data_IF_981300515907
#
_entry.id   IF_981300515907
#
_cell.length_a   1.000
_cell.length_b   1.000
_cell.length_c   1.000
_cell.angle_alpha   90.00
_cell.angle_beta   90.00
_cell.angle_gamma   90.00
#
_symmetry.space_group_name_H-M   'P 1'
#
loop_
_entity.id
_entity.type
_entity.pdbx_description
1 polymer ?
#
# COMPACT_ATOMS: atom_id res chain seq x y z
N UNK A 1 -37.35 4.74 11.71
CA UNK A 1 -38.14 5.41 12.01
C UNK A 1 -39.56 5.72 11.14
N UNK A 2 -40.81 5.24 11.09
CA UNK A 2 -41.60 5.24 10.16
C UNK A 2 -42.38 6.49 9.83
N UNK A 3 -42.37 7.13 9.09
CA UNK A 3 -43.51 8.45 8.86
C UNK A 3 -44.67 8.28 8.80
N UNK A 4 -45.55 8.03 9.85
CA UNK A 4 -46.97 8.36 9.43
C UNK A 4 -47.07 9.80 9.15
N UNK A 5 -48.19 9.13 7.82
CA UNK A 5 -49.20 9.77 7.20
C UNK A 5 -50.47 9.93 7.89
N UNK A 6 -50.70 11.44 8.58
CA UNK A 6 -51.95 11.45 8.75
C UNK A 6 -53.10 11.79 7.45
N UNK A 7 -53.94 11.29 7.55
CA UNK A 7 -55.55 11.67 6.65
C UNK A 7 -56.22 12.86 7.22
N UNK A 8 -56.48 13.71 6.99
CA UNK A 8 -57.97 14.98 7.41
C UNK A 8 -59.00 14.34 6.99
N UNK A 9 -59.93 14.60 7.50
CA UNK A 9 -61.45 14.63 7.83
C UNK A 9 -62.05 14.91 6.61
N UNK A 10 -63.19 14.57 6.22
CA UNK A 10 -64.91 15.67 5.48
C UNK A 10 -65.25 16.18 5.80
N UNK A 11 -65.27 17.56 5.06
CA UNK A 11 -66.12 18.49 5.47
C UNK A 11 -66.78 18.25 4.00
N UNK A 12 -68.21 18.41 4.72
CA UNK A 12 -69.29 18.23 3.30
C UNK A 12 -69.69 20.16 3.10
N UNK A 13 -69.58 20.35 1.52
CA UNK A 13 -70.62 21.20 1.11
C UNK A 13 -70.25 21.05 -0.58
N UNK A 14 -71.31 20.76 -1.39
CA UNK A 14 -71.84 21.05 -2.52
C UNK A 14 -71.05 21.11 -3.70
N UNK A 15 -71.24 20.50 -4.77
CA UNK A 15 -71.59 21.34 -6.34
C UNK A 15 -70.50 21.16 -6.91
N UNK A 16 -70.90 20.36 -8.36
CA UNK A 16 -70.39 20.04 -9.24
C UNK A 16 -68.81 19.26 -9.75
N UNK A 17 -68.63 18.52 -10.59
CA UNK A 17 -67.50 17.95 -11.15
C UNK A 17 -66.94 18.45 -12.12
N UNK A 18 -65.79 19.24 -12.06
CA UNK A 18 -64.54 19.14 -13.00
C UNK A 18 -63.52 18.30 -12.56
N UNK A 19 -63.91 17.07 -13.36
CA UNK A 19 -62.81 16.15 -13.35
C UNK A 19 -61.14 16.76 -14.09
N UNK A 20 -60.59 17.07 -13.12
CA UNK A 20 -59.31 17.53 -13.27
C UNK A 20 -58.44 16.43 -13.05
N UNK A 21 -58.13 15.14 -14.08
CA UNK A 21 -57.06 14.40 -14.12
C UNK A 21 -55.65 15.24 -13.52
N UNK A 22 -55.55 14.66 -12.18
CA UNK A 22 -53.98 15.17 -11.92
C UNK A 22 -53.27 13.50 -12.16
N UNK A 23 -52.28 13.90 -13.14
CA UNK A 23 -52.19 12.53 -13.60
C UNK A 23 -50.35 12.49 -12.48
N UNK A 24 -50.78 11.81 -11.41
CA UNK A 24 -49.49 11.52 -10.49
C UNK A 24 -47.80 10.72 -11.13
N UNK A 25 -47.35 11.35 -11.81
CA UNK A 25 -45.90 10.65 -12.02
C UNK A 25 -45.35 10.68 -11.21
N UNK A 26 -45.46 9.16 -11.20
CA UNK A 26 -44.93 8.64 -9.68
C UNK A 26 -43.07 8.50 -10.38
N UNK A 27 -42.44 9.55 -10.01
CA UNK A 27 -41.17 9.31 -10.20
C UNK A 27 -40.70 8.02 -8.93
N UNK A 28 -40.27 7.09 -10.17
CA UNK A 28 -39.71 6.06 -9.50
C UNK A 28 -37.79 6.40 -9.10
N UNK A 29 -37.54 6.68 -7.69
CA UNK A 29 -36.26 6.56 -7.56
C UNK A 29 -35.50 5.52 -8.62
N UNK A 30 -34.73 6.40 -9.47
CA UNK A 30 -33.51 5.58 -10.07
C UNK A 30 -32.56 4.76 -9.10
N UNK A 31 -32.83 3.68 -8.06
CA UNK A 31 -31.78 3.52 -7.21
C UNK A 31 -30.58 3.29 -7.91
N UNK A 32 -29.59 4.57 -8.16
CA UNK A 32 -28.42 4.44 -8.35
C UNK A 32 -27.67 3.45 -7.56
N UNK A 33 -27.26 2.26 -7.94
CA UNK A 33 -26.40 1.49 -7.11
C UNK A 33 -24.98 1.76 -6.76
N UNK A 34 -24.85 2.43 -5.92
CA UNK A 34 -23.54 3.23 -5.27
C UNK A 34 -22.36 1.88 -5.90
N UNK A 35 -21.84 1.54 -6.83
CA UNK A 35 -21.07 0.64 -7.04
C UNK A 35 -19.90 0.60 -6.08
N UNK A 36 -19.97 -0.25 -5.16
CA UNK A 36 -19.17 0.14 -4.14
C UNK A 36 -17.72 -0.35 -4.28
N UNK A 37 -16.57 0.26 -4.02
CA UNK A 37 -15.37 0.42 -4.26
C UNK A 37 -15.16 -1.20 -3.22
N UNK A 38 -14.10 -1.89 -3.80
CA UNK A 38 -13.62 -3.02 -2.75
C UNK A 38 -12.04 -2.99 -2.92
N UNK A 39 -11.62 -3.89 -1.90
CA UNK A 39 -10.62 -3.58 -1.37
C UNK A 39 -9.80 -4.90 -0.99
N UNK A 40 -8.91 -5.34 -1.66
CA UNK A 40 -8.45 -6.85 -1.54
C UNK A 40 -6.96 -6.88 -1.80
N UNK A 41 -6.23 -7.46 -1.57
CA UNK A 41 -4.61 -8.04 -1.17
C UNK A 41 -4.61 -7.54 -2.91
N UNK A 42 -3.13 -7.03 -3.15
CA UNK A 42 -3.30 -7.28 -4.53
C UNK A 42 -2.24 -8.47 -4.80
N UNK A 43 -2.20 -8.72 -6.15
CA UNK A 43 -1.24 -9.45 -6.72
C UNK A 43 0.43 -8.92 -6.66
N UNK A 44 1.26 -9.55 -6.33
CA UNK A 44 2.51 -8.87 -6.13
C UNK A 44 3.42 -9.81 -6.64
N UNK A 45 4.22 -9.31 -8.06
CA UNK A 45 5.47 -10.28 -8.51
C UNK A 45 6.66 -9.35 -7.82
N UNK A 46 7.09 -10.20 -6.92
CA UNK A 46 8.68 -9.59 -6.15
C UNK A 46 9.60 -10.18 -7.42
N UNK A 47 10.54 -9.19 -7.52
CA UNK A 47 12.28 -9.88 -8.21
C UNK A 47 13.06 -10.13 -7.43
N UNK A 48 12.61 -10.03 -5.72
CA UNK A 48 13.25 -11.57 -4.76
C UNK A 48 12.44 -10.98 -3.40
N UNK A 49 12.33 -12.34 -2.87
CA UNK A 49 11.31 -12.23 -2.01
C UNK A 49 12.62 -12.85 -0.70
N UNK A 50 12.35 -11.37 0.18
CA UNK A 50 13.29 -11.69 1.58
C UNK A 50 12.90 -13.03 2.27
N UNK A 51 11.07 -13.10 2.36
CA UNK A 51 10.69 -14.15 3.19
C UNK A 51 9.26 -14.08 4.19
N UNK A 52 8.98 -14.53 4.76
CA UNK A 52 7.76 -14.70 5.70
C UNK A 52 8.48 -14.21 7.09
N UNK A 53 7.52 -12.85 7.54
CA UNK A 53 7.78 -12.88 8.66
C UNK A 53 7.72 -13.68 9.92
N UNK A 54 8.30 -13.93 11.24
CA UNK A 54 7.87 -15.08 12.20
C UNK A 54 6.62 -14.03 12.89
N UNK A 55 6.83 -13.31 13.36
CA UNK A 55 5.97 -12.77 14.39
C UNK A 55 4.33 -12.29 13.27
N UNK A 56 4.19 -11.85 12.28
CA UNK A 56 3.48 -11.30 11.41
C UNK A 56 2.86 -12.30 10.51
N UNK A 57 3.36 -13.54 9.69
CA UNK A 57 3.02 -14.31 8.84
C UNK A 57 3.21 -13.23 7.44
N UNK A 58 3.53 -12.07 7.83
CA UNK A 58 3.80 -11.06 6.21
C UNK A 58 4.74 -11.89 5.43
N UNK A 59 4.45 -11.82 4.19
CA UNK A 59 5.37 -11.53 3.25
C UNK A 59 6.03 -10.50 3.17
N UNK A 60 7.31 -10.45 3.16
CA UNK A 60 7.87 -9.22 2.52
C UNK A 60 8.84 -9.75 1.07
N UNK A 61 9.14 -9.16 0.06
CA UNK A 61 9.28 -8.46 -1.08
C UNK A 61 10.79 -7.60 -0.71
N UNK A 62 11.49 -8.04 -1.80
CA UNK A 62 12.53 -7.06 -1.38
C UNK A 62 12.32 -5.66 -2.61
N UNK A 63 12.87 -4.81 -2.17
CA UNK A 63 12.89 -3.25 -3.38
C UNK A 63 14.70 -3.31 -3.36
N UNK A 64 14.87 -3.58 -4.99
CA UNK A 64 15.85 -3.72 -5.65
C UNK A 64 16.25 -2.12 -6.23
N UNK A 65 17.64 -1.71 -6.01
CA UNK A 65 17.76 -0.71 -6.93
C UNK A 65 17.86 -0.86 -8.80
N UNK A 66 16.63 -0.32 -9.29
CA UNK A 66 16.58 -0.65 -10.43
C UNK A 66 16.83 0.47 -11.42
N UNK A 67 17.25 0.29 -12.91
CA UNK A 67 17.21 1.26 -13.83
C UNK A 67 15.72 0.85 -14.64
N UNK A 68 14.76 -0.22 -14.68
CA UNK A 68 13.67 -0.30 -15.34
C UNK A 68 12.45 -0.03 -14.56
N UNK A 69 11.74 -0.20 -15.21
CA UNK A 69 10.29 -0.23 -14.41
C UNK A 69 9.92 -1.80 -14.08
N UNK A 70 10.59 -3.00 -15.11
CA UNK A 70 10.89 -4.14 -14.34
C UNK A 70 11.69 -4.99 -14.03
N UNK A 71 12.66 -3.87 -13.37
CA UNK A 71 13.77 -4.44 -12.28
C UNK A 71 12.75 -4.29 -10.28
N UNK A 72 11.47 -3.95 -10.65
CA UNK A 72 11.03 -3.23 -9.19
C UNK A 72 9.86 -4.79 -8.88
N UNK A 73 8.99 -4.36 -8.05
CA UNK A 73 8.08 -5.29 -7.07
C UNK A 73 7.21 -4.63 -8.53
N UNK A 74 6.07 -5.66 -9.20
CA UNK A 74 5.22 -5.47 -9.74
C UNK A 74 4.05 -5.85 -9.52
N UNK A 75 3.20 -5.02 -9.00
CA UNK A 75 1.38 -4.59 -8.57
C UNK A 75 0.80 -4.47 -9.62
N UNK A 76 -0.03 -6.08 -9.55
CA UNK A 76 -1.12 -6.00 -10.53
C UNK A 76 -2.26 -5.26 -10.11
N UNK A 77 -3.02 -4.40 -10.93
CA UNK A 77 -4.50 -3.60 -10.45
C UNK A 77 -5.32 -4.26 -11.36
N UNK A 78 -6.30 -4.65 -10.64
CA UNK A 78 -7.75 -5.18 -11.30
C UNK A 78 -8.27 -4.56 -12.32
N UNK A 79 -9.28 -4.98 -13.20
CA UNK A 79 -9.94 -3.75 -14.14
C UNK A 79 -10.73 -3.27 -13.41
N UNK A 80 -10.55 -1.91 -13.07
CA UNK A 80 -11.34 -0.67 -12.57
C UNK A 80 -11.70 0.09 -13.32
N UNK A 81 -12.87 1.01 -12.89
CA UNK A 81 -13.29 2.18 -13.80
C UNK A 81 -13.11 3.56 -12.85
N UNK A 82 -12.23 4.53 -13.18
CA UNK A 82 -11.86 5.76 -13.05
C UNK A 82 -10.63 5.25 -12.02
N UNK A 83 -9.90 6.37 -11.04
CA UNK A 83 -8.59 5.63 -10.38
C UNK A 83 -9.03 5.23 -9.38
N UNK A 84 -8.24 4.12 -9.06
CA UNK A 84 -7.52 2.94 -7.95
C UNK A 84 -6.63 3.94 -7.23
N UNK A 85 -6.51 3.10 -5.77
CA UNK A 85 -5.64 3.49 -4.72
C UNK A 85 -4.87 1.87 -4.59
N UNK A 86 -3.46 2.05 -4.59
CA UNK A 86 -2.40 0.88 -4.13
C UNK A 86 -2.16 1.36 -2.68
N UNK A 87 -2.28 0.93 -1.52
CA UNK A 87 -1.56 0.85 -0.50
C UNK A 87 -0.66 -0.33 -0.30
N UNK A 88 0.61 0.15 0.36
CA UNK A 88 1.62 -0.69 0.78
C UNK A 88 2.35 -0.07 2.19
N UNK A 89 2.80 -1.05 2.67
CA UNK A 89 3.89 -0.40 4.04
C UNK A 89 5.49 -0.81 3.28
N UNK A 90 6.23 0.02 3.26
CA UNK A 90 7.73 -0.08 2.78
C UNK A 90 8.82 0.44 3.78
N UNK A 91 9.88 -0.45 3.92
CA UNK A 91 10.53 -0.90 5.43
C UNK A 91 11.65 -0.09 4.56
N UNK A 92 12.40 -0.33 5.43
CA UNK A 92 14.42 0.10 5.12
C UNK A 92 14.29 -1.58 5.49
N UNK A 93 15.73 -1.99 4.48
CA UNK A 93 16.14 -3.30 4.46
C UNK A 93 17.41 -3.27 5.64
N UNK A 94 17.53 -3.63 6.71
CA UNK A 94 18.29 -4.03 7.81
C UNK A 94 18.99 -5.10 8.15
N UNK A 95 20.20 -5.07 8.13
CA UNK A 95 20.93 -6.57 8.18
C UNK A 95 21.76 -6.38 9.85
N UNK A 96 20.94 -7.10 10.92
CA UNK A 96 20.69 -7.42 11.96
C UNK A 96 21.85 -8.38 12.21
N UNK A 97 23.06 -7.75 13.25
CA UNK A 97 24.30 -8.52 13.76
C UNK A 97 23.92 -8.27 15.29
N UNK A 98 23.88 -9.20 16.23
CA UNK A 98 24.05 -9.16 17.03
C UNK A 98 25.61 -8.71 18.34
N UNK A 99 26.21 -9.28 17.72
CA UNK A 99 27.40 -8.96 18.10
C UNK A 99 28.22 -7.76 18.08
N UNK A 100 27.33 -7.11 17.08
CA UNK A 100 27.64 -5.55 16.70
C UNK A 100 27.07 -4.63 17.83
N UNK A 101 25.41 -5.70 17.73
CA UNK A 101 24.77 -4.62 18.58
C UNK A 101 25.74 -4.43 20.09
N UNK A 102 25.88 -5.52 20.61
CA UNK A 102 26.73 -6.11 21.84
C UNK A 102 28.08 -5.24 22.29
N UNK A 103 29.19 -4.69 20.91
CA UNK A 103 29.99 -4.32 21.21
C UNK A 103 29.61 -2.86 20.90
N UNK A 104 28.03 -2.24 21.16
CA UNK A 104 28.25 -0.65 20.74
C UNK A 104 27.82 -0.36 19.49
N UNK A 105 27.69 -1.22 18.27
CA UNK A 105 28.44 -0.35 17.06
C UNK A 105 27.08 -0.69 15.96
N UNK A 106 26.50 -1.04 16.86
CA UNK A 106 24.76 -1.76 15.75
C UNK A 106 24.11 -0.59 15.35
N UNK A 107 24.19 0.63 16.14
CA UNK A 107 23.82 1.88 15.25
C UNK A 107 23.65 1.92 13.86
N UNK A 108 22.34 1.88 13.53
CA UNK A 108 22.38 2.48 11.86
C UNK A 108 20.89 3.06 11.61
N UNK A 109 21.26 4.14 10.80
CA UNK A 109 19.89 5.43 10.75
C UNK A 109 19.83 5.24 8.79
N UNK A 110 18.84 4.44 7.76
CA UNK A 110 18.59 4.70 7.21
C UNK A 110 17.43 5.77 6.06
N UNK A 111 18.04 6.20 5.05
CA UNK A 111 17.41 6.82 4.18
C UNK A 111 17.42 6.56 2.50
N UNK A 112 15.75 5.49 2.82
CA UNK A 112 15.75 4.75 1.02
C UNK A 112 14.44 5.91 0.75
N UNK A 113 15.41 5.96 -0.48
CA UNK A 113 14.52 6.70 -1.54
C UNK A 113 14.36 5.75 -2.85
N UNK A 114 13.01 5.59 -2.99
CA UNK A 114 11.76 4.90 -4.35
C UNK A 114 10.80 5.64 -5.32
N UNK A 115 10.86 4.78 -6.37
CA UNK A 115 9.83 5.55 -7.25
C UNK A 115 8.82 4.16 -7.00
N UNK A 116 7.56 4.83 -7.07
CA UNK A 116 6.29 3.88 -7.82
C UNK A 116 6.20 5.15 -9.31
N UNK A 117 6.08 3.60 -9.85
CA UNK A 117 6.08 3.95 -11.86
C UNK A 117 4.97 3.33 -12.54
N UNK A 118 4.45 3.76 -13.90
CA UNK A 118 4.04 2.91 -14.79
C UNK A 118 4.90 2.36 -16.22
N UNK A 119 4.73 1.76 -17.32
CA UNK A 119 5.92 1.85 -17.85
C UNK A 119 6.01 3.56 -18.34
N UNK A 120 5.14 4.55 -18.17
CA UNK A 120 5.34 5.84 -18.87
C UNK A 120 5.63 6.76 -18.40
N UNK A 121 5.48 6.30 -16.66
CA UNK A 121 5.70 7.91 -16.26
C UNK A 121 5.55 7.21 -14.52
N UNK A 122 6.32 8.27 -13.91
CA UNK A 122 6.90 8.23 -12.15
C UNK A 122 5.40 8.94 -11.46
N UNK A 123 4.75 7.81 -10.84
CA UNK A 123 3.44 8.33 -9.92
C UNK A 123 3.52 9.14 -8.58
N UNK A 124 4.70 8.33 -8.29
CA UNK A 124 5.83 8.64 -6.98
C UNK A 124 6.76 8.76 -6.34
N UNK A 125 7.48 9.31 -5.40
CA UNK A 125 8.74 9.02 -5.08
C UNK A 125 8.89 9.01 -3.15
N UNK A 126 7.88 7.64 -3.02
CA UNK A 126 8.32 7.16 -1.58
C UNK A 126 9.41 7.46 -0.93
N UNK A 127 10.23 8.05 0.74
CA UNK A 127 10.87 7.56 1.27
C UNK A 127 10.53 7.27 2.49
N UNK A 128 11.41 6.24 3.14
CA UNK A 128 10.69 5.97 4.60
C UNK A 128 12.58 6.09 4.85
N UNK A 129 12.39 6.88 5.92
CA UNK A 129 13.35 7.08 6.86
C UNK A 129 13.42 6.18 8.56
N UNK A 130 14.33 5.65 8.59
CA UNK A 130 14.19 4.25 9.87
C UNK A 130 15.75 3.97 10.58
N UNK A 131 15.52 3.89 11.72
CA UNK A 131 16.77 4.22 12.78
C UNK A 131 16.51 2.46 13.42
N UNK A 132 17.50 2.09 13.49
CA UNK A 132 18.42 0.80 14.32
C UNK A 132 18.93 0.93 15.29
N UNK A 133 18.56 0.79 16.52
CA UNK A 133 19.38 1.06 17.84
C UNK A 133 19.51 -0.40 18.85
N UNK A 134 18.60 -1.35 18.68
CA UNK A 134 18.24 -2.70 18.82
C UNK A 134 17.22 -3.39 18.52
N UNK A 135 17.56 -4.70 18.46
CA UNK A 135 15.98 -5.83 18.06
C UNK A 135 14.99 -5.28 17.83
N UNK A 136 14.72 -4.29 19.05
CA UNK A 136 13.11 -3.83 19.61
C UNK A 136 12.48 -2.75 18.25
N UNK A 137 13.64 -2.25 17.64
CA UNK A 137 13.39 -1.49 16.74
C UNK A 137 13.24 -2.45 15.18
N UNK A 138 12.92 -3.58 15.15
CA UNK A 138 12.78 -4.59 13.93
C UNK A 138 11.36 -4.68 14.17
N UNK A 139 10.71 -4.55 13.01
CA UNK A 139 9.41 -4.67 12.52
C UNK A 139 9.18 -6.35 12.96
N UNK A 140 9.35 -6.83 12.53
CA UNK A 140 9.77 -8.13 12.37
C UNK A 140 10.88 -9.21 11.92
N UNK A 141 10.65 -10.36 12.11
CA UNK A 141 12.29 -11.34 12.29
C UNK A 141 11.96 -12.37 10.59
N UNK A 142 12.66 -12.03 9.70
CA UNK A 142 12.33 -12.88 8.27
C UNK A 142 13.21 -14.09 8.70
N UNK A 143 12.37 -15.43 8.44
CA UNK A 143 13.07 -16.80 8.43
C UNK A 143 14.04 -16.49 8.17
N UNK A 144 15.34 -17.28 7.84
CA UNK A 144 16.89 -17.38 7.59
C UNK A 144 18.14 -17.42 8.15
N UNK A 145 18.43 -18.48 8.42
CA UNK A 145 18.78 -18.67 9.48
C UNK A 145 20.54 -17.96 9.36
N UNK A 146 20.83 -18.12 10.76
CA UNK A 146 22.12 -17.83 11.21
C UNK A 146 22.96 -18.80 10.59
N UNK A 147 23.94 -17.90 9.47
CA UNK A 147 25.20 -18.70 8.58
C UNK A 147 26.19 -19.05 9.74
N UNK A 148 27.27 -19.68 9.43
CA UNK A 148 28.20 -19.78 10.31
C UNK A 148 29.16 -18.76 10.21
N UNK A 149 29.40 -18.24 11.56
CA UNK A 149 29.75 -16.88 11.69
C UNK A 149 29.05 -15.78 12.40
N UNK A 150 28.40 -16.43 13.35
CA UNK A 150 26.92 -15.28 13.51
C UNK A 150 26.00 -14.83 13.14
N UNK A 151 25.21 -14.50 13.88
CA UNK A 151 23.50 -14.13 13.26
C UNK A 151 23.84 -13.35 12.70
N UNK A 152 23.78 -12.91 11.22
CA UNK A 152 23.28 -12.09 10.34
C UNK A 152 21.83 -12.36 9.84
N UNK A 153 20.91 -11.74 10.51
CA UNK A 153 19.63 -12.09 10.11
C UNK A 153 19.54 -10.60 9.01
N UNK A 154 18.64 -10.64 8.19
CA UNK A 154 18.00 -9.71 7.50
C UNK A 154 16.21 -9.44 8.18
N UNK A 155 15.92 -7.80 8.86
CA UNK A 155 14.94 -7.40 8.86
C UNK A 155 14.29 -6.45 7.94
N UNK A 156 13.00 -6.48 7.94
CA UNK A 156 12.31 -5.28 8.14
C UNK A 156 12.31 -4.18 8.89
N UNK A 157 12.73 -2.92 8.63
CA UNK A 157 12.87 -2.10 10.20
C UNK A 157 12.22 -0.57 9.89
N UNK A 158 11.53 -0.11 10.40
CA UNK A 158 10.40 0.60 10.47
C UNK A 158 9.46 0.21 9.75
N UNK A 159 8.46 1.46 9.37
CA UNK A 159 7.56 1.29 7.92
C UNK A 159 6.22 2.15 7.97
N UNK A 160 6.59 2.82 6.54
CA UNK A 160 5.84 3.84 6.43
C UNK A 160 4.77 3.35 5.01
N UNK A 161 3.21 3.52 5.67
CA UNK A 161 2.10 3.21 4.90
C UNK A 161 2.17 4.05 4.09
N UNK A 162 2.35 3.99 2.60
CA UNK A 162 2.30 4.61 1.32
C UNK A 162 0.92 4.47 0.38
N UNK A 163 0.29 5.22 -0.18
CA UNK A 163 -0.84 5.19 -0.84
C UNK A 163 -0.31 6.26 -2.14
N UNK A 164 -0.97 5.58 -3.26
CA UNK A 164 -0.67 5.59 -4.89
C UNK A 164 -1.79 6.10 -5.40
N UNK A 165 -2.72 7.09 -5.97
CA UNK A 165 -3.64 7.16 -6.49
C UNK A 165 -2.84 6.50 -8.24
N UNK A 166 -3.64 5.42 -8.74
CA UNK A 166 -3.45 4.85 -9.81
C UNK A 166 -4.28 5.01 -11.03
N UNK A 167 -4.16 6.11 -12.24
CA UNK A 167 -4.77 6.20 -13.17
C UNK A 167 -5.80 5.02 -13.62
N UNK A 168 -7.22 5.68 -14.15
CA UNK A 168 -7.78 4.92 -15.20
C UNK A 168 -7.25 4.38 -16.39
N UNK A 169 -6.95 2.95 -16.27
CA UNK A 169 -6.90 1.83 -17.81
C UNK A 169 -5.27 1.50 -17.39
N UNK A 170 -4.38 1.70 -16.32
CA UNK A 170 -3.46 1.22 -15.51
C UNK A 170 -3.88 0.15 -15.09
N UNK A 171 -2.61 -1.08 -15.61
CA UNK A 171 -2.81 -2.60 -14.83
C UNK A 171 -1.79 -3.10 -14.60
N UNK A 172 -0.85 -2.67 -14.30
CA UNK A 172 0.14 -2.51 -13.20
C UNK A 172 1.13 -1.81 -12.65
N UNK A 173 1.52 -1.31 -11.84
CA UNK A 173 2.71 -0.42 -11.64
C UNK A 173 3.52 -1.18 -10.67
N UNK A 174 5.36 -0.61 -10.47
CA UNK A 174 6.20 -1.17 -10.36
C UNK A 174 6.92 -0.16 -8.90
N UNK A 175 7.40 -1.00 -8.01
CA UNK A 175 8.15 -0.06 -6.93
C UNK A 175 9.65 -0.71 -7.11
N UNK A 176 10.56 0.32 -7.51
CA UNK A 176 11.60 0.42 -7.94
C UNK A 176 12.55 0.95 -6.76
N UNK A 177 13.47 0.40 -6.10
CA UNK A 177 14.90 1.56 -5.44
C UNK A 177 15.37 2.61 -6.05
N UNK A 178 15.73 3.12 -5.77
CA UNK A 178 16.67 4.52 -6.59
C UNK A 178 17.81 4.92 -5.69
N UNK A 179 17.78 5.13 -4.33
CA UNK A 179 18.99 4.91 -3.58
C UNK A 179 18.86 4.76 -2.20
N UNK A 180 19.79 3.99 -1.38
CA UNK A 180 19.81 3.83 0.04
C UNK A 180 21.06 5.20 0.63
N UNK A 181 20.67 5.49 1.12
CA UNK A 181 21.71 6.36 2.32
C UNK A 181 21.66 6.00 3.94
N UNK A 182 23.00 5.35 4.70
CA UNK A 182 22.90 5.01 5.33
C UNK A 182 24.48 5.64 6.61
N UNK A 183 23.61 6.06 7.60
CA UNK A 183 24.22 6.60 8.45
C UNK A 183 24.32 5.79 9.82
N UNK A 184 26.07 5.36 10.37
CA UNK A 184 26.43 4.38 11.16
C UNK A 184 27.26 5.57 12.12
N UNK A 185 27.85 4.40 13.33
CA UNK A 185 28.99 4.99 14.23
C UNK A 185 30.29 5.04 13.41
N UNK A 186 30.56 4.33 12.24
CA UNK A 186 31.89 4.29 11.65
C UNK A 186 31.97 5.28 10.14
N UNK A 187 30.79 6.34 10.05
CA UNK A 187 30.66 7.01 8.90
C UNK A 187 29.44 6.65 8.12
N UNK A 188 29.19 7.72 7.46
CA UNK A 188 27.72 7.58 5.87
C UNK A 188 28.43 7.00 5.11
N UNK A 189 27.27 5.99 4.21
CA UNK A 189 27.43 5.20 3.14
C UNK A 189 25.96 5.80 2.13
N UNK A 190 26.57 6.02 0.90
CA UNK A 190 25.22 6.20 0.29
C UNK A 190 25.48 4.77 -0.93
N UNK A 191 24.36 4.33 -1.26
CA UNK A 191 23.94 2.93 -2.66
C UNK A 191 23.47 3.58 -3.62
N UNK A 192 24.13 3.05 -4.86
CA UNK A 192 22.84 3.26 -5.79
C UNK A 192 23.19 2.09 -7.25
N UNK A 193 23.86 1.12 -6.44
CA UNK A 193 24.47 -0.17 -7.11
C UNK A 193 23.14 -0.63 -7.73
N UNK A 194 22.53 -1.21 -8.95
CA UNK A 194 21.92 -1.48 -9.59
C UNK A 194 21.93 -3.10 -9.31
N UNK A 195 20.48 -3.79 -9.03
CA UNK A 195 20.14 -5.11 -8.46
C UNK A 195 20.44 -5.15 -6.65
N UNK A 196 20.94 -4.19 -6.36
CA UNK A 196 21.27 -3.96 -4.74
C UNK A 196 19.65 -3.96 -3.81
N UNK A 197 19.50 -4.91 -3.08
CA UNK A 197 18.38 -4.79 -2.35
C UNK A 197 18.35 -3.43 -1.31
N UNK A 198 17.25 -2.19 -1.38
CA UNK A 198 17.47 -1.38 -0.23
C UNK A 198 16.07 -1.44 0.50
N UNK A 199 15.14 -1.81 0.24
CA UNK A 199 14.09 -1.65 1.26
C UNK A 199 13.19 -3.32 0.83
N UNK A 200 12.41 -3.27 2.00
CA UNK A 200 11.30 -4.15 1.52
C UNK A 200 9.64 -3.90 1.39
N UNK A 201 8.94 -4.53 0.72
CA UNK A 201 7.84 -3.93 0.29
C UNK A 201 6.26 -5.17 1.42
N UNK A 202 5.81 -4.58 2.03
CA UNK A 202 4.89 -5.68 2.55
C UNK A 202 3.20 -4.91 2.61
N UNK A 203 2.19 -5.38 3.02
CA UNK A 203 0.71 -5.31 2.97
C UNK A 203 0.30 -4.91 1.81
N UNK A 204 0.22 -5.13 0.36
CA UNK A 204 -0.11 -4.58 -0.58
C UNK A 204 -1.44 -4.65 -0.52
N UNK A 205 -2.23 -3.61 -0.65
CA UNK A 205 -3.96 -3.30 -1.01
C UNK A 205 -4.01 -2.84 -2.50
N UNK A 206 -5.12 -3.53 -3.15
CA UNK A 206 -5.77 -2.10 -3.57
C UNK A 206 -7.12 -1.81 -3.75
N UNK A 207 -7.46 -0.57 -3.71
CA UNK A 207 -8.93 -0.32 -3.19
C UNK A 207 -9.24 -0.19 -5.10
N UNK A 208 -9.96 -0.27 -5.51
CA UNK A 208 -11.04 0.07 -6.56
C UNK A 208 -12.57 0.16 -7.08
N UNK A 209 -12.85 0.60 -8.15
CA UNK A 209 -14.22 -0.22 -8.45
C UNK A 209 -14.16 -0.43 -10.12
N UNK A 210 -14.58 -1.87 -9.51
CA UNK A 210 -14.61 -2.97 -10.52
C UNK A 210 -15.44 -2.76 -11.59
N UNK A 211 -15.19 -2.92 -13.14
CA UNK A 211 -15.85 -2.80 -14.31
C UNK A 211 -17.06 -3.45 -14.26
#
# INVERSE_FOLDING_TARGET
MPLICRRPAPTRAGLLPVTIALGLMCVTPSDVAAQSRRIEPAEVRCPSVLGVGVETDRTYCDVLIGAEVTDGVIVVIPPHRGDATVTFVLHARHTFSGDEVARGRGYARYLVTTAVATAEEVLARPIVLAEFRSAADLTDRVGGGAGPGGVKAVAPLGGEAILITVPDGVTEISIVGLELQVQRVDGDQSFTSLGRPIAVVSDVEVEYQAR
#
